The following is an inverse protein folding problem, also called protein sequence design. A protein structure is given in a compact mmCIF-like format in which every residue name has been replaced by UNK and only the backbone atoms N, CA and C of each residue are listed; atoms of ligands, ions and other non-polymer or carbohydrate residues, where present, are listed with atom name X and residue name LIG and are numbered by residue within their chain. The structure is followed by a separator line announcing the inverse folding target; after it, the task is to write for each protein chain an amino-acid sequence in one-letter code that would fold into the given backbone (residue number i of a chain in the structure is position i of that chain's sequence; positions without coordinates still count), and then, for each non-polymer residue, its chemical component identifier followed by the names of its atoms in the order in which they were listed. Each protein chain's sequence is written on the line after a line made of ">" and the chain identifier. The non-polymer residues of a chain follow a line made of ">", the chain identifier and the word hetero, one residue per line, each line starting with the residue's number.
data_IF_614244125783
#
_entry.id   IF_614244125783
#
_cell.length_a   1.000
_cell.length_b   1.000
_cell.length_c   1.000
_cell.angle_alpha   90.00
_cell.angle_beta   90.00
_cell.angle_gamma   90.00
#
_symmetry.space_group_name_H-M   'P 1'
#
loop_
_entity.id
_entity.type
_entity.pdbx_description
1 polymer ?
#
# COMPACT_ATOMS: atom_id res chain seq x y z
N UNK A 1 27.87 17.18 1.03
CA UNK A 1 27.17 16.09 0.25
C UNK A 1 27.57 15.26 -0.49
N UNK A 2 27.67 13.70 -0.12
CA UNK A 2 27.84 12.74 -0.80
C UNK A 2 27.31 12.45 -1.85
N UNK A 3 26.44 12.74 -2.28
CA UNK A 3 24.97 12.50 -3.44
C UNK A 3 24.87 14.22 -4.52
N UNK A 4 25.25 14.58 -3.38
CA UNK A 4 24.57 15.90 -4.24
C UNK A 4 25.01 16.61 -5.91
N UNK A 5 26.64 16.15 -6.21
CA UNK A 5 26.82 17.03 -7.59
C UNK A 5 26.52 16.36 -8.53
N UNK A 6 25.99 14.57 -8.18
CA UNK A 6 25.54 13.80 -8.91
C UNK A 6 24.16 13.63 -9.43
N UNK A 7 23.36 14.39 -8.51
CA UNK A 7 21.92 14.58 -8.06
C UNK A 7 21.48 15.78 -8.88
N UNK A 8 23.03 17.17 -8.72
CA UNK A 8 22.50 18.19 -10.10
C UNK A 8 23.16 17.39 -11.39
N UNK A 9 23.78 16.87 -11.47
CA UNK A 9 24.49 15.94 -12.86
C UNK A 9 23.36 15.58 -13.88
N UNK A 10 22.02 14.79 -13.10
CA UNK A 10 21.11 14.18 -13.36
C UNK A 10 19.69 14.60 -13.18
N UNK A 11 20.21 16.27 -13.03
CA UNK A 11 18.63 16.75 -12.66
C UNK A 11 17.77 16.72 -12.25
N UNK A 12 17.96 15.80 -11.10
CA UNK A 12 16.64 15.22 -10.07
C UNK A 12 15.73 16.17 -9.37
N UNK A 13 14.30 15.80 -9.85
CA UNK A 13 13.54 16.25 -9.46
C UNK A 13 13.46 16.30 -7.48
N UNK A 14 12.85 17.54 -6.95
CA UNK A 14 12.87 17.19 -5.26
C UNK A 14 12.79 16.00 -4.52
N UNK A 15 11.53 15.23 -5.44
CA UNK A 15 10.90 13.84 -4.55
C UNK A 15 12.04 12.68 -5.38
N UNK A 16 12.90 12.87 -6.18
CA UNK A 16 13.28 11.75 -6.91
C UNK A 16 14.85 11.70 -5.95
N UNK A 17 14.81 13.12 -5.72
CA UNK A 17 16.32 12.82 -4.79
C UNK A 17 15.85 12.50 -3.23
N UNK A 18 14.90 13.12 -2.69
CA UNK A 18 14.65 12.95 -1.27
C UNK A 18 14.42 11.21 -1.58
N UNK A 19 13.21 10.38 -1.95
CA UNK A 19 13.50 9.06 -2.74
C UNK A 19 15.09 8.70 -2.00
N UNK A 20 15.81 8.77 -3.26
CA UNK A 20 17.16 8.34 -3.09
C UNK A 20 18.17 8.49 -2.00
N UNK A 21 17.51 9.84 -1.39
CA UNK A 21 18.55 9.85 0.24
C UNK A 21 17.80 9.04 1.04
N UNK A 22 16.13 8.44 1.05
CA UNK A 22 15.79 7.69 1.74
C UNK A 22 16.10 6.11 2.03
N UNK A 23 16.56 5.94 0.74
CA UNK A 23 17.21 4.38 0.53
C UNK A 23 18.64 4.09 0.49
N UNK A 24 19.41 5.06 0.34
CA UNK A 24 20.68 5.46 0.80
C UNK A 24 20.98 5.46 2.56
N UNK A 25 20.38 6.09 3.28
CA UNK A 25 19.66 6.14 4.75
C UNK A 25 19.14 5.01 4.98
N UNK A 26 18.14 4.13 4.62
CA UNK A 26 18.00 3.07 5.21
C UNK A 26 18.90 1.65 5.14
N UNK A 27 19.51 1.53 4.06
CA UNK A 27 20.88 1.28 3.57
C UNK A 27 21.83 1.05 4.55
N UNK A 28 21.92 2.32 5.09
CA UNK A 28 23.02 3.03 6.49
C UNK A 28 22.74 2.24 7.33
N UNK A 29 21.49 2.50 7.56
CA UNK A 29 20.33 2.49 8.76
C UNK A 29 20.96 0.89 8.99
N UNK A 30 20.43 -0.06 8.30
CA UNK A 30 20.25 -1.70 8.48
C UNK A 30 18.86 -1.84 8.99
N UNK A 31 18.01 -0.76 8.56
CA UNK A 31 16.64 -1.05 9.24
C UNK A 31 16.13 -2.61 8.86
N UNK A 32 15.18 -2.97 9.51
CA UNK A 32 14.52 -3.83 9.47
C UNK A 32 13.50 -4.39 8.92
N UNK A 33 13.04 -3.12 8.50
CA UNK A 33 11.41 -2.69 7.71
C UNK A 33 11.67 -1.60 7.23
N UNK A 34 11.05 -1.55 5.94
CA UNK A 34 11.00 -0.51 5.22
C UNK A 34 9.56 -0.21 4.74
N UNK A 35 9.08 1.28 5.02
CA UNK A 35 7.50 0.94 4.63
C UNK A 35 7.57 2.25 3.47
N UNK A 36 7.37 2.18 2.19
CA UNK A 36 7.86 3.07 1.08
C UNK A 36 6.59 3.09 0.51
N UNK A 37 6.22 4.53 0.36
CA UNK A 37 4.60 5.14 -0.17
C UNK A 37 5.08 5.61 -1.58
N UNK A 38 4.45 5.72 -2.36
CA UNK A 38 4.57 6.32 -3.20
C UNK A 38 3.90 7.53 -3.77
N UNK A 39 5.09 8.59 -4.72
CA UNK A 39 4.53 9.34 -4.17
C UNK A 39 3.56 10.03 -5.04
N UNK A 40 3.23 9.29 -6.40
CA UNK A 40 2.53 9.77 -7.37
C UNK A 40 2.36 8.25 -8.55
N UNK A 41 0.86 7.91 -8.57
CA UNK A 41 0.77 6.60 -9.48
C UNK A 41 1.15 5.44 -9.00
N UNK A 42 2.46 5.09 -9.66
CA UNK A 42 2.97 3.87 -9.29
C UNK A 42 3.94 3.39 -9.87
N UNK A 43 3.49 3.37 -11.55
CA UNK A 43 4.72 2.62 -12.50
C UNK A 43 5.46 3.34 -12.59
N UNK A 44 5.42 4.46 -12.95
CA UNK A 44 6.98 5.68 -13.18
C UNK A 44 7.33 6.56 -12.06
N UNK A 45 6.97 5.71 -10.68
CA UNK A 45 7.19 6.63 -9.43
C UNK A 45 8.72 6.10 -9.00
N UNK A 46 9.55 7.35 -8.60
CA UNK A 46 10.83 7.40 -8.40
C UNK A 46 11.28 6.05 -7.32
N UNK A 47 9.99 5.57 -6.43
CA UNK A 47 10.16 4.72 -5.24
C UNK A 47 9.61 3.23 -5.83
N UNK A 48 9.26 3.48 -7.18
CA UNK A 48 9.19 1.71 -7.85
C UNK A 48 10.36 1.06 -8.79
N UNK A 49 11.29 1.70 -7.66
CA UNK A 49 12.69 0.66 -8.49
C UNK A 49 12.87 -0.57 -7.21
N UNK A 50 12.26 -0.44 -5.62
CA UNK A 50 12.03 -1.60 -5.00
C UNK A 50 11.58 -3.03 -5.71
N UNK A 51 12.06 -3.82 -4.78
CA UNK A 51 11.08 -5.33 -5.10
C UNK A 51 10.73 -5.50 -3.69
N UNK A 52 9.83 -5.17 -3.22
CA UNK A 52 8.94 -5.26 -1.88
C UNK A 52 8.75 -6.34 -1.53
N UNK A 53 8.61 -7.02 0.06
CA UNK A 53 7.91 -7.75 0.24
C UNK A 53 6.22 -8.32 0.09
N UNK A 54 5.20 -7.32 -0.06
CA UNK A 54 3.73 -6.91 -0.66
C UNK A 54 3.67 -5.65 -1.00
N UNK A 55 3.04 -5.76 -1.90
CA UNK A 55 2.76 -4.71 -2.91
C UNK A 55 1.01 -4.30 -2.04
N UNK A 56 1.27 -3.05 -1.92
CA UNK A 56 -0.60 -2.35 -1.25
C UNK A 56 -0.74 -1.38 -1.58
N UNK A 57 -2.23 -1.58 -2.49
CA UNK A 57 -2.54 -0.88 -3.32
C UNK A 57 -3.77 -0.02 -2.66
N UNK A 58 -4.42 1.02 -2.12
CA UNK A 58 -5.45 1.50 -0.58
C UNK A 58 -7.10 1.53 -1.39
N UNK A 59 -6.83 2.66 -2.64
CA UNK A 59 -8.06 2.71 -3.01
C UNK A 59 -7.91 3.57 -4.51
N UNK A 60 -8.30 3.74 -5.30
CA UNK A 60 -8.51 4.15 -6.81
C UNK A 60 -9.68 5.39 -6.40
N UNK A 61 -9.13 6.16 -6.83
CA UNK A 61 -10.12 7.76 -6.82
C UNK A 61 -9.63 8.41 -7.99
N UNK A 62 -10.73 9.66 -8.51
CA UNK A 62 -10.26 10.56 -9.73
C UNK A 62 -9.70 11.53 -8.90
N UNK A 63 -7.99 11.48 -9.05
CA UNK A 63 -7.29 12.27 -8.39
C UNK A 63 -6.03 12.13 -9.50
N UNK A 64 -5.28 13.06 -9.22
CA UNK A 64 -3.96 13.85 -10.36
C UNK A 64 -4.81 13.24 -11.84
N UNK A 65 -5.67 13.56 -12.41
CA UNK A 65 -6.92 13.15 -13.01
C UNK A 65 -5.78 13.47 -15.10
N UNK A 66 -5.10 14.85 -14.67
CA UNK A 66 -4.12 15.25 -15.90
C UNK A 66 -2.47 14.64 -16.07
N UNK A 67 -2.33 13.57 -15.01
CA UNK A 67 -1.35 12.64 -15.18
C UNK A 67 -1.52 11.17 -15.08
N UNK A 68 -2.78 10.79 -14.34
CA UNK A 68 -2.48 9.50 -13.99
C UNK A 68 -4.22 8.92 -15.58
N UNK A 69 -4.37 9.70 -15.63
CA UNK A 69 -5.43 9.51 -16.71
C UNK A 69 -7.04 9.69 -16.15
N UNK A 70 -7.60 10.31 -16.94
CA UNK A 70 -9.47 10.66 -16.62
C UNK A 70 -10.37 9.33 -16.23
N UNK A 71 -10.14 8.06 -16.44
CA UNK A 71 -11.08 7.09 -15.51
C UNK A 71 -10.08 6.13 -14.70
N UNK A 72 -11.25 5.61 -13.62
CA UNK A 72 -11.09 4.83 -12.31
C UNK A 72 -9.80 3.52 -13.09
N UNK A 73 -10.03 2.99 -14.43
CA UNK A 73 -9.16 2.35 -15.39
C UNK A 73 -7.86 2.64 -15.05
N UNK A 74 -7.44 3.75 -15.69
CA UNK A 74 -6.38 4.66 -16.16
C UNK A 74 -5.45 4.25 -14.64
N UNK A 75 -6.45 5.25 -14.24
CA UNK A 75 -5.84 5.20 -12.55
C UNK A 75 -5.46 4.05 -12.05
N UNK A 76 -5.84 3.17 -12.21
CA UNK A 76 -5.89 1.66 -11.77
C UNK A 76 -4.66 0.97 -11.78
N UNK A 77 -4.42 1.04 -13.36
CA UNK A 77 -3.31 0.30 -14.08
C UNK A 77 -2.30 1.46 -13.75
N UNK A 78 -1.96 2.41 -13.94
CA UNK A 78 -0.79 3.25 -12.65
C UNK A 78 -0.36 2.53 -11.76
N UNK A 79 -1.44 2.30 -10.83
CA UNK A 79 -0.96 2.06 -9.49
C UNK A 79 -0.52 0.71 -9.58
N UNK A 80 -1.52 -0.03 -10.72
CA UNK A 80 -0.63 -1.62 -10.92
C UNK A 80 0.69 -1.80 -10.62
N UNK A 81 0.96 -0.43 -11.91
CA UNK A 81 2.71 -0.52 -11.71
C UNK A 81 3.46 -1.03 -10.93
N UNK A 82 3.62 -1.03 -9.69
CA UNK A 82 3.86 -1.38 -8.29
C UNK A 82 3.99 -3.37 -8.52
N UNK A 83 2.41 -3.60 -8.80
CA UNK A 83 2.75 -5.41 -8.77
C UNK A 83 3.64 -5.74 -9.33
N UNK A 84 4.88 -6.63 -8.40
CA UNK A 84 6.00 -6.61 -9.16
C UNK A 84 5.98 -8.44 -9.47
N UNK A 85 7.21 -8.92 -10.27
CA UNK A 85 6.53 -10.52 -9.99
C UNK A 85 6.85 -11.40 -8.71
N UNK A 86 6.00 -12.25 -8.74
CA UNK A 86 5.53 -13.11 -7.57
C UNK A 86 5.71 -12.59 -6.26
N UNK A 87 5.18 -11.50 -6.66
CA UNK A 87 4.88 -10.82 -5.04
C UNK A 87 3.86 -10.39 -4.77
N UNK A 88 3.04 -10.73 -3.76
CA UNK A 88 1.85 -10.67 -3.42
C UNK A 88 1.04 -9.31 -3.46
N UNK A 89 0.13 -8.97 -3.88
CA UNK A 89 -0.47 -7.35 -3.52
C UNK A 89 -1.87 -7.49 -2.55
N UNK A 90 -2.09 -6.83 -2.33
CA UNK A 90 -3.00 -6.30 -1.47
C UNK A 90 -3.83 -5.44 -1.59
N UNK A 91 -5.31 -5.48 -1.74
CA UNK A 91 -6.15 -4.50 -2.49
C UNK A 91 -6.85 -4.26 -1.51
N UNK A 92 -6.72 -2.16 -1.11
CA UNK A 92 -7.53 -2.19 0.31
C UNK A 92 -9.19 -2.20 -0.11
N UNK A 93 -9.41 -1.27 -1.28
CA UNK A 93 -10.68 -1.06 -1.85
C UNK A 93 -10.90 -1.53 -2.97
N UNK A 94 -11.32 -2.88 -3.34
CA UNK A 94 -11.99 -3.61 -4.12
C UNK A 94 -13.25 -2.55 -4.91
N UNK A 95 -13.71 -2.60 -6.47
CA UNK A 95 -14.75 -2.48 -6.83
C UNK A 95 -14.52 -2.96 -8.30
N UNK A 96 -15.89 -3.23 -8.75
CA UNK A 96 -16.18 -3.92 -10.14
C UNK A 96 -15.42 -3.38 -10.92
N UNK A 97 -15.35 -1.85 -11.17
CA UNK A 97 -15.17 -1.13 -12.77
C UNK A 97 -13.43 -0.98 -12.75
N UNK A 98 -12.97 -1.61 -11.82
CA UNK A 98 -10.80 -1.41 -12.11
C UNK A 98 -10.89 -2.80 -11.47
N UNK A 99 -11.20 -3.92 -10.64
CA UNK A 99 -10.32 -4.88 -9.99
C UNK A 99 -10.22 -6.02 -11.19
N UNK A 100 -10.43 -5.78 -12.38
CA UNK A 100 -9.85 -6.73 -13.55
C UNK A 100 -8.56 -6.15 -13.96
N UNK A 101 -8.44 -4.89 -13.94
CA UNK A 101 -7.26 -4.33 -14.21
C UNK A 101 -5.84 -4.80 -13.11
N UNK A 102 -6.66 -4.72 -11.73
CA UNK A 102 -5.73 -5.73 -10.59
C UNK A 102 -5.11 -7.12 -11.22
N UNK A 103 -6.56 -7.52 -11.69
CA UNK A 103 -6.26 -8.75 -11.42
C UNK A 103 -5.59 -9.27 -13.07
N UNK A 104 -5.22 -8.81 -13.65
CA UNK A 104 -4.83 -9.22 -15.11
C UNK A 104 -3.19 -8.88 -14.93
N UNK A 105 -3.10 -7.55 -14.39
CA UNK A 105 -1.35 -7.11 -14.05
C UNK A 105 -1.26 -8.40 -13.50
N UNK A 106 -1.68 -8.61 -11.77
CA UNK A 106 -1.43 -9.62 -11.22
C UNK A 106 -1.24 -11.25 -11.67
N UNK A 107 -2.02 -11.35 -12.80
CA UNK A 107 -1.85 -12.84 -13.31
C UNK A 107 -0.44 -12.86 -14.54
N UNK A 108 -0.36 -11.63 -15.08
CA UNK A 108 0.92 -11.43 -16.07
C UNK A 108 2.12 -11.47 -15.28
N UNK A 109 2.25 -10.77 -13.48
CA UNK A 109 3.73 -11.26 -12.81
C UNK A 109 3.46 -12.10 -12.00
N UNK A 110 2.00 -13.30 -12.18
CA UNK A 110 2.18 -14.65 -11.31
C UNK A 110 2.57 -14.09 -9.34
N UNK A 111 1.30 -12.81 -9.22
CA UNK A 111 1.00 -12.43 -8.54
C UNK A 111 0.03 -13.14 -7.44
N UNK A 112 0.41 -13.48 -6.57
CA UNK A 112 -1.25 -13.48 -5.67
C UNK A 112 -1.77 -11.66 -5.14
N UNK A 113 -3.56 -11.77 -5.56
CA UNK A 113 -4.18 -10.78 -5.15
C UNK A 113 -5.03 -11.25 -3.76
N UNK A 114 -5.07 -10.27 -2.57
CA UNK A 114 -5.16 -10.30 -1.78
C UNK A 114 -6.42 -8.99 -1.33
N UNK A 115 -7.70 -9.44 -1.63
CA UNK A 115 -8.75 -8.03 -1.57
C UNK A 115 -8.85 -8.20 0.30
N UNK A 116 -8.65 -6.84 0.87
CA UNK A 116 -8.70 -6.68 2.48
C UNK A 116 -9.90 -7.14 2.66
N UNK A 117 -11.09 -6.62 2.06
CA UNK A 117 -12.36 -7.13 2.67
C UNK A 117 -13.05 -8.27 2.57
N UNK A 118 -11.96 -9.54 1.80
CA UNK A 118 -12.37 -10.98 1.70
C UNK A 118 -11.37 -11.33 2.78
N UNK A 119 -10.79 -10.73 3.48
CA UNK A 119 -9.82 -11.33 4.22
C UNK A 119 -10.38 -10.77 5.98
N UNK A 120 -10.93 -9.62 6.13
CA UNK A 120 -11.18 -9.36 7.15
C UNK A 120 -12.59 -8.33 7.20
N UNK A 121 -14.28 -8.28 8.16
CA UNK A 121 -14.77 -6.91 7.87
C UNK A 121 -14.91 -5.98 9.15
N UNK A 122 -15.12 -4.94 9.06
CA UNK A 122 -14.76 -3.84 9.98
C UNK A 122 -15.94 -3.11 10.18
N UNK A 123 -16.62 -2.63 11.42
CA UNK A 123 -17.54 -2.23 11.97
C UNK A 123 -17.31 -1.28 12.86
N UNK A 124 -17.32 0.51 12.82
CA UNK A 124 -17.17 1.12 14.01
C UNK A 124 -17.81 1.33 14.75
N UNK A 125 -17.36 0.81 16.26
CA UNK A 125 -18.38 0.55 17.00
C UNK A 125 -18.47 1.78 18.10
N UNK A 126 -17.70 2.95 17.79
CA UNK A 126 -18.03 4.41 18.45
C UNK A 126 -16.67 5.23 18.56
N UNK A 127 -16.66 6.05 19.42
CA UNK A 127 -15.38 6.73 19.74
C UNK A 127 -15.15 6.55 21.41
N UNK A 128 -14.05 6.55 21.67
CA UNK A 128 -13.72 6.13 23.54
C UNK A 128 -12.91 6.77 23.64
N UNK A 129 -12.34 7.79 24.17
CA UNK A 129 -11.33 8.52 24.68
C UNK A 129 -11.15 9.57 23.65
N UNK A 130 -11.53 10.08 22.88
CA UNK A 130 -11.21 10.44 21.23
C UNK A 130 -10.75 9.75 20.72
N UNK A 131 -10.33 8.30 20.30
CA UNK A 131 -10.49 7.48 19.58
C UNK A 131 -11.45 6.95 18.93
N UNK A 132 -11.40 6.85 17.59
CA UNK A 132 -12.40 5.73 16.75
C UNK A 132 -12.37 4.09 17.31
N UNK A 133 -13.27 3.64 17.68
CA UNK A 133 -13.13 2.39 18.21
C UNK A 133 -13.76 1.24 17.00
N UNK A 134 -13.25 0.14 16.63
CA UNK A 134 -13.50 -0.92 15.79
C UNK A 134 -13.83 -1.77 15.90
N UNK A 135 -14.68 -3.13 15.67
CA UNK A 135 -14.77 -3.88 15.86
C UNK A 135 -14.07 -4.77 14.50
N UNK A 136 -13.51 -5.90 14.92
CA UNK A 136 -12.62 -6.31 13.49
C UNK A 136 -13.11 -7.97 13.72
N UNK A 137 -13.73 -8.56 11.97
CA UNK A 137 -13.51 -9.79 12.66
C UNK A 137 -12.78 -10.47 11.26
N UNK A 138 -12.17 -11.53 11.63
CA UNK A 138 -11.01 -12.55 10.28
C UNK A 138 -11.84 -13.53 10.01
N UNK A 139 -12.34 -12.95 8.95
CA UNK A 139 -12.77 -14.25 8.15
C UNK A 139 -12.54 -15.37 8.04
N UNK A 140 -11.68 -15.81 7.94
CA UNK A 140 -10.96 -17.25 7.86
C UNK A 140 -11.67 -18.19 9.09
N UNK A 141 -11.15 -17.09 10.07
CA UNK A 141 -11.36 -18.14 11.69
C UNK A 141 -11.63 -17.94 12.85
N UNK A 142 -13.30 -16.68 12.17
CA UNK A 142 -14.44 -16.10 12.90
C UNK A 142 -13.59 -15.38 14.29
N UNK A 143 -12.45 -15.13 13.85
CA UNK A 143 -11.34 -14.29 15.26
C UNK A 143 -12.26 -12.46 15.22
N UNK A 144 -12.92 -12.82 16.20
CA UNK A 144 -13.07 -10.89 16.61
C UNK A 144 -12.46 -10.41 17.52
N UNK A 145 -12.00 -9.01 17.33
CA UNK A 145 -10.95 -8.37 18.13
C UNK A 145 -11.46 -6.50 17.63
N UNK A 146 -11.01 -5.99 18.83
CA UNK A 146 -11.37 -4.72 18.95
C UNK A 146 -10.31 -3.85 18.62
N UNK A 147 -9.86 -2.63 17.69
CA UNK A 147 -8.81 -2.08 17.57
C UNK A 147 -9.34 -0.60 17.65
N UNK A 148 -8.49 0.75 18.81
CA UNK A 148 -8.48 1.73 18.87
C UNK A 148 -7.80 2.40 17.97
N UNK A 149 -8.04 3.24 16.87
CA UNK A 149 -7.48 3.98 16.58
C UNK A 149 -7.42 5.81 16.86
N UNK A 150 -6.07 6.34 17.01
CA UNK A 150 -6.11 8.19 17.17
C UNK A 150 -6.43 8.81 16.06
N UNK A 151 -6.37 7.99 14.94
CA UNK A 151 -6.77 9.21 13.76
C UNK A 151 -8.52 9.22 13.14
N UNK A 152 -8.78 9.90 13.20
CA UNK A 152 -10.69 9.69 13.14
C UNK A 152 -10.78 10.09 11.12
N UNK A 153 -12.10 9.87 11.07
CA UNK A 153 -12.41 9.96 9.74
C UNK A 153 -12.98 9.08 9.28
N UNK A 154 -13.97 8.69 8.17
CA UNK A 154 -14.95 7.37 8.23
C UNK A 154 -14.26 6.87 7.29
N UNK A 155 -12.90 7.22 6.44
CA UNK A 155 -12.16 6.38 5.44
C UNK A 155 -11.26 5.62 6.35
N UNK A 156 -10.83 5.80 7.69
CA UNK A 156 -9.87 5.04 8.43
C UNK A 156 -10.85 3.69 8.78
N UNK A 157 -12.08 3.20 8.46
CA UNK A 157 -12.14 2.17 8.18
C UNK A 157 -11.74 1.65 6.88
N UNK A 158 -11.82 1.59 6.30
CA UNK A 158 -11.23 1.10 4.40
C UNK A 158 -9.33 0.91 5.00
N UNK A 159 -8.47 1.80 5.59
CA UNK A 159 -7.41 2.07 6.12
C UNK A 159 -7.08 0.97 7.60
N UNK A 160 -7.63 0.62 8.33
CA UNK A 160 -7.28 -0.86 8.84
C UNK A 160 -8.09 -1.53 8.54
N UNK A 161 -8.63 -2.39 7.60
CA UNK A 161 -9.02 -3.15 6.80
C UNK A 161 -7.42 -3.50 5.88
N UNK A 162 -7.07 -2.47 5.04
CA UNK A 162 -5.95 -2.39 4.31
C UNK A 162 -4.56 -2.62 5.43
N UNK A 163 -4.43 -2.28 6.20
CA UNK A 163 -3.57 -2.42 7.32
C UNK A 163 -3.41 -3.83 8.07
N UNK A 164 -4.69 -4.20 8.49
CA UNK A 164 -4.87 -5.73 8.92
C UNK A 164 -4.54 -6.72 7.72
N UNK A 165 -5.18 -6.54 6.83
CA UNK A 165 -5.06 -7.72 6.07
C UNK A 165 -3.52 -7.69 5.45
N UNK A 166 -2.98 -6.80 5.52
CA UNK A 166 -1.71 -6.54 5.58
C UNK A 166 -0.45 -7.34 5.89
N UNK A 167 -1.27 -7.12 7.26
CA UNK A 167 0.03 -7.05 8.47
C UNK A 167 -0.59 -8.77 8.60
N UNK A 168 -1.83 -9.10 8.70
CA UNK A 168 -2.34 -10.61 8.56
C UNK A 168 -1.38 -11.48 7.76
N UNK A 169 -1.18 -11.25 6.02
CA UNK A 169 -0.30 -11.36 5.69
C UNK A 169 1.22 -11.85 5.85
N UNK A 170 1.70 -10.70 5.78
CA UNK A 170 3.20 -10.52 6.59
C UNK A 170 3.46 -11.24 7.93
N UNK A 171 2.76 -11.88 8.55
CA UNK A 171 2.83 -12.79 10.05
C UNK A 171 2.64 -13.98 9.43
N UNK A 172 1.65 -14.89 8.62
CA UNK A 172 1.66 -15.80 7.79
C UNK A 172 2.69 -16.05 6.93
N UNK A 173 2.69 -15.22 5.86
CA UNK A 173 3.78 -15.97 4.45
C UNK A 173 5.21 -15.48 5.15
N UNK A 174 5.70 -14.57 6.15
CA UNK A 174 7.13 -14.20 6.07
C UNK A 174 7.70 -14.59 7.86
N UNK A 175 9.07 -14.70 7.87
CA UNK A 175 9.51 -13.96 9.12
C UNK A 175 9.15 -13.19 10.13
N UNK A 176 8.52 -12.11 9.58
CA UNK A 176 8.38 -11.10 10.40
C UNK A 176 7.32 -11.39 11.40
N UNK A 177 7.78 -11.00 12.58
CA UNK A 177 6.88 -11.27 13.69
C UNK A 177 6.28 -9.58 13.72
N UNK A 178 5.13 -9.56 13.99
CA UNK A 178 4.45 -7.84 14.48
C UNK A 178 3.32 -8.35 14.96
N UNK A 179 3.50 -7.67 16.31
CA UNK A 179 3.21 -7.56 17.83
C UNK A 179 1.55 -6.82 17.82
#
# INVERSE_FOLDING_TARGET
>A
DKHHDKMVELELSFFEMTAALAFDYFAQSDVEVAVIETGLGGRLDATNIIVPVVSVITNIGLEHTALLGDTLQKIAAEKAGIIKKSIPVVIGEGDLRYNDVFEQVAAANKSKVIYAEKVFSCQECGCREGRQHFCMHRMRDDRKFEVDLDLTGNYQRHNILTAAATVDFLHEETPLTIS
#
